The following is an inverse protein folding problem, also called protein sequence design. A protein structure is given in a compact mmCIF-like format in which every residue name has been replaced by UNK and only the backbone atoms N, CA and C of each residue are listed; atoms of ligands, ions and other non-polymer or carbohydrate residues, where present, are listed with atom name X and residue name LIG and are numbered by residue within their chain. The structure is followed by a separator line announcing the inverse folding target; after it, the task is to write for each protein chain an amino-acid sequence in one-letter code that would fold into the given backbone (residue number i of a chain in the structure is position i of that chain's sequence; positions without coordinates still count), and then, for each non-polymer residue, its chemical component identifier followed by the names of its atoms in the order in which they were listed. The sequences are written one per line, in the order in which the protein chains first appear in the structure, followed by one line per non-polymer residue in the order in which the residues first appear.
data_IF_653776440987
#
_entry.id   IF_653776440987
#
_cell.length_a   1.000
_cell.length_b   1.000
_cell.length_c   1.000
_cell.angle_alpha   90.00
_cell.angle_beta   90.00
_cell.angle_gamma   90.00
#
_symmetry.space_group_name_H-M   'P 1'
#
loop_
_entity.id
_entity.type
_entity.pdbx_description
1 polymer ?
#
# COMPACT_ATOMS: atom_id res chain seq x y z
N UNK A 1 -14.86 -2.22 -11.77
CA UNK A 1 -14.82 -1.57 -13.13
C UNK A 1 -16.14 -1.41 -13.86
N UNK A 2 -15.87 -3.07 -14.61
CA UNK A 2 -16.62 -2.92 -15.89
C UNK A 2 -17.93 -2.73 -15.09
N UNK A 3 -18.26 -3.52 -14.02
CA UNK A 3 -19.85 -3.81 -13.89
C UNK A 3 -20.42 -2.21 -13.25
N UNK A 4 -19.52 -1.26 -12.73
CA UNK A 4 -19.68 -0.15 -12.54
C UNK A 4 -20.03 0.59 -13.90
N UNK A 5 -18.98 0.62 -15.31
CA UNK A 5 -19.41 0.67 -16.45
C UNK A 5 -20.80 0.43 -16.85
N UNK A 6 -21.21 -0.85 -16.96
CA UNK A 6 -22.29 -1.62 -17.18
C UNK A 6 -23.34 -0.74 -16.82
N UNK A 7 -23.51 -1.23 -15.10
CA UNK A 7 -24.42 -0.22 -14.80
C UNK A 7 -24.89 1.28 -15.06
N UNK A 8 -23.82 1.94 -15.28
CA UNK A 8 -23.90 3.39 -15.64
C UNK A 8 -24.67 3.08 -16.89
N UNK A 9 -24.06 2.53 -18.27
CA UNK A 9 -24.48 2.25 -18.79
C UNK A 9 -25.66 1.86 -19.01
N UNK A 10 -26.38 1.29 -18.35
CA UNK A 10 -28.03 0.48 -18.52
C UNK A 10 -28.82 1.59 -17.89
N UNK A 11 -28.24 2.51 -17.14
CA UNK A 11 -28.92 4.01 -16.36
C UNK A 11 -29.49 4.65 -17.80
N UNK A 12 -28.24 4.87 -18.54
CA UNK A 12 -27.86 6.03 -19.47
C UNK A 12 -29.20 5.60 -20.65
N UNK A 13 -28.93 4.83 -21.04
CA UNK A 13 -29.60 3.89 -21.90
C UNK A 13 -31.08 3.91 -21.66
N UNK A 14 -31.19 3.50 -20.25
CA UNK A 14 -32.89 3.43 -19.96
C UNK A 14 -33.87 4.57 -20.04
N UNK A 15 -32.99 6.05 -19.51
CA UNK A 15 -33.36 7.13 -19.61
C UNK A 15 -33.07 8.51 -20.24
N UNK A 16 -32.23 7.84 -21.22
CA UNK A 16 -31.97 8.65 -22.50
C UNK A 16 -31.40 9.77 -21.68
N UNK A 17 -30.58 10.09 -20.97
CA UNK A 17 -29.96 11.08 -20.70
C UNK A 17 -28.26 11.07 -20.43
N UNK A 18 -27.92 12.31 -20.63
CA UNK A 18 -26.30 12.32 -20.54
C UNK A 18 -26.24 12.02 -19.20
N UNK A 19 -25.19 11.36 -18.30
CA UNK A 19 -24.60 11.22 -17.02
C UNK A 19 -23.23 11.44 -16.63
N UNK A 20 -23.07 12.13 -15.88
CA UNK A 20 -21.58 12.49 -15.11
C UNK A 20 -21.88 11.98 -13.78
N UNK A 21 -20.64 11.34 -13.80
CA UNK A 21 -20.75 10.43 -12.42
C UNK A 21 -19.64 10.74 -12.09
N UNK A 22 -19.31 11.58 -10.83
CA UNK A 22 -18.21 11.69 -10.04
C UNK A 22 -18.28 10.72 -8.95
N UNK A 23 -17.06 10.39 -8.57
CA UNK A 23 -16.25 9.40 -7.57
C UNK A 23 -15.36 9.97 -6.69
N UNK A 24 -15.61 9.61 -5.40
CA UNK A 24 -14.49 10.18 -4.17
C UNK A 24 -13.11 9.57 -4.90
N UNK A 25 -11.79 10.56 -4.31
CA UNK A 25 -10.26 9.67 -4.70
C UNK A 25 -10.26 10.23 -3.29
N UNK A 26 -9.23 8.77 -2.29
CA UNK A 26 -8.66 8.89 -1.36
C UNK A 26 -9.41 7.80 -0.80
N UNK A 27 -8.64 7.64 0.68
CA UNK A 27 -9.62 5.99 1.80
C UNK A 27 -9.47 6.94 3.22
N UNK A 28 -10.45 6.14 3.52
CA UNK A 28 -11.26 6.40 4.95
C UNK A 28 -11.42 4.88 5.62
N UNK A 29 -10.53 5.06 6.70
CA UNK A 29 -10.57 3.64 7.11
C UNK A 29 -9.98 2.66 6.96
N UNK A 30 -10.97 1.46 5.76
CA UNK A 30 -10.72 0.29 5.50
C UNK A 30 -10.71 0.70 4.17
N UNK A 31 -11.64 1.47 3.75
CA UNK A 31 -12.32 1.66 2.18
C UNK A 31 -11.22 2.71 1.58
N UNK A 32 -10.81 2.46 0.47
CA UNK A 32 -10.04 2.56 -1.02
C UNK A 32 -11.10 3.00 -1.95
N UNK A 33 -11.24 4.56 -2.22
CA UNK A 33 -12.22 4.96 -3.45
C UNK A 33 -11.67 5.53 -4.54
N UNK A 34 -11.48 5.00 -5.50
CA UNK A 34 -10.40 4.45 -7.01
C UNK A 34 -10.86 5.87 -7.65
N UNK A 35 -11.74 6.58 -7.75
CA UNK A 35 -11.70 7.86 -8.07
C UNK A 35 -12.28 7.45 -9.53
N UNK A 36 -11.88 7.38 -10.74
CA UNK A 36 -12.20 6.95 -11.71
C UNK A 36 -13.93 7.63 -12.56
N UNK A 37 -13.76 8.97 -12.39
CA UNK A 37 -15.34 9.37 -12.71
C UNK A 37 -15.53 9.43 -13.82
N UNK A 38 -16.75 8.78 -14.32
CA UNK A 38 -17.44 8.53 -15.85
C UNK A 38 -18.44 9.40 -16.78
N UNK A 39 -18.51 9.80 -17.66
CA UNK A 39 -18.85 10.51 -18.58
C UNK A 39 -19.61 10.17 -19.65
N UNK A 40 -20.94 9.79 -19.59
CA UNK A 40 -21.51 9.31 -20.91
C UNK A 40 -22.54 10.40 -21.71
N UNK A 41 -22.51 10.17 -22.88
CA UNK A 41 -23.50 10.88 -23.17
C UNK A 41 -24.92 10.36 -23.51
N UNK A 42 -26.12 10.72 -23.98
CA UNK A 42 -27.26 10.57 -23.76
C UNK A 42 -27.61 8.72 -24.90
N UNK A 43 -26.62 9.11 -25.59
CA UNK A 43 -26.42 7.86 -26.52
C UNK A 43 -25.60 6.42 -25.86
N UNK A 44 -25.52 6.27 -24.72
CA UNK A 44 -24.76 5.74 -23.69
C UNK A 44 -23.35 5.42 -24.31
N UNK A 45 -22.49 6.58 -24.94
CA UNK A 45 -21.11 6.55 -25.30
C UNK A 45 -20.36 7.12 -24.28
N UNK A 46 -19.66 6.51 -23.92
CA UNK A 46 -18.31 6.73 -22.49
C UNK A 46 -17.28 8.02 -23.20
N UNK A 47 -17.51 9.18 -23.20
CA UNK A 47 -16.86 10.40 -23.72
C UNK A 47 -16.07 10.98 -22.52
N UNK A 48 -15.77 10.45 -21.39
CA UNK A 48 -14.29 10.52 -21.02
C UNK A 48 -14.96 9.32 -19.19
N UNK A 49 -13.27 9.52 -19.38
CA UNK A 49 -13.17 8.38 -18.06
C UNK A 49 -11.85 9.42 -16.84
N UNK A 50 -12.25 10.17 -16.18
CA UNK A 50 -11.11 10.75 -15.33
C UNK A 50 -10.09 9.66 -14.37
N UNK A 51 -8.70 10.12 -14.05
CA UNK A 51 -7.19 9.28 -13.37
C UNK A 51 -8.00 8.57 -12.51
N UNK A 52 -7.57 7.60 -12.02
CA UNK A 52 -7.43 6.46 -11.05
C UNK A 52 -6.55 7.22 -9.98
N UNK A 53 -6.71 7.22 -8.52
CA UNK A 53 -6.74 7.50 -7.18
C UNK A 53 -5.46 8.61 -7.05
N UNK A 54 -5.99 9.65 -8.16
CA UNK A 54 -6.34 11.42 -8.39
C UNK A 54 -6.74 12.28 -8.06
N UNK A 55 -7.03 13.20 -7.64
CA UNK A 55 -7.70 14.29 -7.97
C UNK A 55 -7.75 14.98 -9.24
N UNK A 56 -8.70 15.05 -10.14
CA UNK A 56 -9.05 15.89 -11.16
C UNK A 56 -10.18 16.47 -11.47
N UNK A 57 -9.96 17.60 -11.94
CA UNK A 57 -10.79 18.46 -13.01
C UNK A 57 -10.85 18.47 -13.95
N UNK A 58 -11.93 18.28 -14.90
CA UNK A 58 -12.01 18.31 -16.39
C UNK A 58 -13.43 18.95 -16.82
N UNK A 59 -13.39 19.86 -17.63
CA UNK A 59 -14.75 20.30 -18.29
C UNK A 59 -15.05 19.95 -19.63
N UNK A 60 -16.44 19.35 -19.40
CA UNK A 60 -17.14 19.37 -20.40
C UNK A 60 -18.22 20.16 -21.65
N UNK A 61 -18.26 20.30 -22.49
CA UNK A 61 -19.46 20.72 -23.32
C UNK A 61 -20.62 19.78 -23.39
N UNK A 62 -21.75 19.78 -23.40
CA UNK A 62 -23.01 18.76 -23.53
C UNK A 62 -23.57 19.82 -24.12
N UNK A 63 -24.33 19.46 -25.23
CA UNK A 63 -25.13 20.09 -26.33
C UNK A 63 -26.55 19.87 -26.08
N UNK A 64 -27.22 20.18 -26.36
CA UNK A 64 -28.44 20.32 -26.49
C UNK A 64 -29.55 19.08 -26.82
N UNK A 65 -28.65 18.28 -27.89
CA UNK A 65 -28.65 17.18 -28.22
C UNK A 65 -28.25 16.24 -27.43
N UNK A 66 -28.12 16.06 -26.34
CA UNK A 66 -27.38 15.20 -25.43
C UNK A 66 -25.83 14.56 -25.57
N UNK A 67 -25.30 15.16 -26.37
CA UNK A 67 -23.84 14.75 -27.18
C UNK A 67 -23.08 15.38 -26.17
N UNK A 68 -22.06 15.20 -26.27
CA UNK A 68 -20.52 15.40 -25.03
C UNK A 68 -19.55 15.52 -26.12
N UNK A 69 -18.49 16.58 -26.25
CA UNK A 69 -17.88 16.99 -26.60
C UNK A 69 -16.50 16.85 -25.52
N UNK A 70 -16.07 15.72 -25.44
CA UNK A 70 -14.52 15.59 -24.74
C UNK A 70 -13.61 16.54 -25.13
N UNK A 71 -12.90 17.29 -24.40
CA UNK A 71 -11.70 17.97 -24.70
C UNK A 71 -10.75 16.99 -25.12
N UNK A 72 -9.60 17.65 -25.97
CA UNK A 72 -8.77 16.58 -26.54
C UNK A 72 -7.49 16.31 -25.26
N UNK A 73 -7.53 15.71 -24.27
CA UNK A 73 -6.83 15.44 -23.37
C UNK A 73 -5.59 14.84 -23.90
N UNK A 74 -4.07 15.36 -24.14
CA UNK A 74 -2.92 15.06 -24.34
C UNK A 74 -3.01 13.38 -22.80
N UNK A 75 -2.55 12.43 -23.90
CA UNK A 75 -2.34 11.81 -22.23
C UNK A 75 -1.47 12.20 -21.62
N UNK A 76 -1.58 12.22 -20.20
CA UNK A 76 -0.48 12.77 -19.38
C UNK A 76 0.41 11.45 -19.61
N UNK A 77 1.74 11.74 -19.84
CA UNK A 77 2.77 11.00 -20.16
C UNK A 77 3.28 9.74 -19.15
N UNK A 78 2.34 8.57 -19.48
CA UNK A 78 2.83 7.42 -18.75
C UNK A 78 4.43 7.22 -18.84
N UNK A 79 5.01 7.40 -16.91
CA UNK A 79 6.34 6.69 -17.19
C UNK A 79 6.44 5.47 -18.24
N UNK A 80 7.54 5.39 -18.50
CA UNK A 80 7.76 4.22 -19.71
C UNK A 80 8.15 3.07 -18.95
N UNK A 81 7.45 2.21 -19.46
CA UNK A 81 7.19 0.86 -19.16
C UNK A 81 8.83 0.06 -18.88
N UNK A 82 9.09 -0.09 -17.68
CA UNK A 82 10.00 -0.84 -17.38
C UNK A 82 9.74 -2.36 -17.68
N UNK A 83 10.32 -2.94 -18.78
CA UNK A 83 9.92 -4.10 -18.99
C UNK A 83 9.70 -5.33 -17.76
N UNK A 84 8.98 -5.63 -16.89
CA UNK A 84 8.82 -6.57 -16.06
C UNK A 84 8.45 -7.39 -16.83
N UNK A 85 9.54 -8.55 -16.81
CA UNK A 85 9.11 -10.06 -17.39
C UNK A 85 7.83 -10.68 -16.32
N UNK A 86 6.94 -10.33 -17.31
CA UNK A 86 5.42 -10.86 -16.34
C UNK A 86 5.37 -12.61 -15.92
N UNK A 87 5.94 -12.52 -14.56
CA UNK A 87 5.36 -13.58 -13.84
C UNK A 87 4.08 -14.01 -14.52
N UNK A 88 3.74 -14.58 -15.31
CA UNK A 88 1.75 -15.32 -15.88
C UNK A 88 1.03 -15.07 -14.84
N UNK A 89 0.49 -14.22 -14.50
CA UNK A 89 -0.74 -14.00 -13.63
C UNK A 89 -1.78 -14.07 -13.86
N UNK A 90 -2.70 -15.14 -13.85
CA UNK A 90 -3.96 -15.33 -14.01
C UNK A 90 -4.67 -13.90 -14.70
N UNK A 91 -5.15 -13.88 -15.75
CA UNK A 91 -5.53 -12.77 -16.31
C UNK A 91 -7.05 -11.72 -15.77
N UNK A 92 -7.70 -12.40 -14.48
CA UNK A 92 -8.18 -12.11 -13.48
C UNK A 92 -8.07 -10.89 -12.67
N UNK A 93 -6.46 -10.81 -12.31
CA UNK A 93 -5.71 -10.40 -11.46
C UNK A 93 -5.66 -8.70 -11.70
N UNK A 94 -6.06 -7.70 -11.31
CA UNK A 94 -5.38 -6.40 -11.36
C UNK A 94 -4.88 -5.68 -10.42
N UNK A 95 -3.57 -6.87 -10.55
CA UNK A 95 -2.58 -6.14 -10.05
C UNK A 95 -2.14 -5.10 -9.40
N UNK A 96 -2.46 -4.46 -10.90
CA UNK A 96 -1.51 -2.88 -10.75
C UNK A 96 -2.80 -2.02 -9.86
N UNK A 97 -3.96 -1.88 -9.91
CA UNK A 97 -5.17 -1.26 -9.19
C UNK A 97 -5.06 -1.92 -7.99
N UNK A 98 -4.85 -2.88 -7.66
CA UNK A 98 -4.38 -3.48 -6.02
C UNK A 98 -3.19 -2.69 -5.48
N UNK A 99 -1.76 -2.70 -6.30
CA UNK A 99 -0.85 -1.87 -5.65
C UNK A 99 -1.36 -0.25 -5.78
N UNK A 100 -1.66 0.40 -6.74
CA UNK A 100 -1.88 1.59 -6.73
C UNK A 100 -3.24 1.43 -5.08
N UNK A 101 -4.03 1.50 -5.21
CA UNK A 101 -4.89 1.55 -4.09
C UNK A 101 -4.26 1.27 -2.48
N UNK A 102 -3.54 0.39 -2.19
CA UNK A 102 -2.79 0.30 -1.18
C UNK A 102 -1.93 1.45 -1.24
N UNK A 103 -1.15 1.85 -2.48
CA UNK A 103 -0.08 3.07 -1.95
C UNK A 103 -1.18 4.27 -1.66
N UNK A 104 -2.32 3.95 -2.17
CA UNK A 104 -3.00 5.54 -2.11
C UNK A 104 -3.64 5.05 -0.45
N UNK A 105 -4.08 4.30 -0.19
CA UNK A 105 -4.04 4.15 1.37
C UNK A 105 -3.16 4.64 2.07
N UNK A 106 -2.24 3.96 2.08
CA UNK A 106 -1.06 4.01 3.01
C UNK A 106 -0.88 5.74 3.29
N UNK A 107 -0.85 6.84 1.77
CA UNK A 107 -0.61 8.11 1.63
C UNK A 107 -1.26 8.63 2.66
N UNK A 108 -3.07 8.39 2.21
CA UNK A 108 -3.94 9.30 2.63
C UNK A 108 -4.23 8.35 4.09
N UNK A 109 -3.91 7.75 4.48
CA UNK A 109 -3.51 7.64 6.49
C UNK A 109 -3.15 8.17 7.15
N UNK A 110 -2.11 8.09 6.51
CA UNK A 110 -0.59 9.18 7.23
C UNK A 110 -0.73 10.39 6.78
N UNK A 111 -1.02 11.05 5.76
CA UNK A 111 -1.50 12.38 5.78
C UNK A 111 -2.83 13.07 6.32
N UNK A 112 -4.02 12.41 6.71
CA UNK A 112 -5.40 12.70 7.49
C UNK A 112 -4.66 12.43 8.93
N UNK A 113 -3.34 11.45 9.32
CA UNK A 113 -3.51 11.51 10.68
C UNK A 113 -1.98 12.13 10.89
N UNK A 114 -1.79 12.78 10.44
CA UNK A 114 -0.44 14.62 10.10
C UNK A 114 1.03 13.36 10.78
N UNK A 115 0.91 11.76 9.84
CA UNK A 115 1.98 11.20 10.06
C UNK A 115 2.80 11.56 8.78
N UNK A 116 4.41 11.85 9.35
CA UNK A 116 5.32 12.03 8.28
C UNK A 116 6.38 11.01 8.25
N UNK A 117 6.81 9.78 8.65
CA UNK A 117 7.68 9.18 9.25
C UNK A 117 7.24 7.90 9.69
N UNK A 118 7.62 6.53 8.80
CA UNK A 118 7.32 5.34 9.59
C UNK A 118 8.60 4.57 9.76
N UNK A 119 8.19 3.34 10.85
CA UNK A 119 9.40 2.54 11.23
C UNK A 119 8.65 1.34 10.87
N UNK A 120 9.53 0.62 10.39
CA UNK A 120 9.19 -0.52 10.39
C UNK A 120 10.06 -2.11 10.63
N UNK A 121 9.91 -3.30 11.28
CA UNK A 121 10.53 -3.89 11.30
C UNK A 121 10.68 -5.47 10.25
N UNK A 122 12.17 -5.55 9.46
CA UNK A 122 12.09 -6.02 8.64
C UNK A 122 12.68 -7.14 8.87
N UNK A 123 12.42 -8.74 8.66
CA UNK A 123 12.34 -9.87 9.10
C UNK A 123 13.30 -10.31 8.25
N UNK A 124 13.19 -10.13 6.86
CA UNK A 124 14.18 -10.55 5.67
C UNK A 124 12.74 -11.82 5.17
N UNK A 125 12.11 -11.57 5.49
CA UNK A 125 10.48 -12.77 4.99
C UNK A 125 9.98 -12.04 3.79
N UNK A 126 8.94 -12.36 2.69
CA UNK A 126 8.37 -11.62 1.79
C UNK A 126 7.64 -10.81 2.37
N UNK A 127 6.81 -11.06 3.32
CA UNK A 127 5.96 -9.99 3.61
C UNK A 127 5.95 -8.72 4.17
N UNK A 128 7.46 -8.56 5.27
CA UNK A 128 8.20 -7.26 5.63
C UNK A 128 8.68 -6.94 4.36
N UNK A 129 8.99 -7.76 3.26
CA UNK A 129 9.77 -7.15 2.59
C UNK A 129 8.89 -5.81 1.22
N UNK A 130 7.48 -6.91 1.12
CA UNK A 130 6.65 -5.99 0.26
C UNK A 130 5.80 -4.99 1.35
N UNK A 131 5.68 -5.30 1.98
CA UNK A 131 5.31 -3.71 3.34
C UNK A 131 6.45 -2.57 3.17
N UNK A 132 7.73 -2.94 3.36
CA UNK A 132 8.84 -2.27 3.32
C UNK A 132 9.12 -1.31 1.73
N UNK A 133 8.36 -2.03 0.96
CA UNK A 133 8.28 -1.25 -0.48
C UNK A 133 7.54 -0.45 -0.72
N UNK A 134 5.91 -1.02 -0.30
CA UNK A 134 4.98 -0.15 -0.57
C UNK A 134 5.18 0.99 0.15
N UNK A 135 5.45 1.21 1.82
CA UNK A 135 5.52 2.06 2.57
C UNK A 135 6.41 3.11 1.97
N UNK A 136 7.77 2.47 1.29
CA UNK A 136 8.76 3.71 0.84
C UNK A 136 8.34 4.03 -0.89
N UNK A 137 7.44 3.69 -1.77
CA UNK A 137 6.85 4.08 -2.58
C UNK A 137 5.41 5.22 -2.16
N UNK A 138 5.29 4.82 -1.14
CA UNK A 138 4.03 5.98 -0.50
C UNK A 138 4.14 7.05 -0.20
N UNK A 139 5.54 7.17 0.53
CA UNK A 139 5.93 7.64 1.85
C UNK A 139 6.97 8.48 1.62
N UNK A 140 7.71 7.52 0.38
CA UNK A 140 9.18 8.38 -0.18
C UNK A 140 10.15 7.62 1.34
N UNK A 141 11.52 6.81 0.68
CA UNK A 141 12.38 6.35 1.16
C UNK A 141 12.83 6.80 1.82
N UNK A 142 13.08 8.32 2.09
CA UNK A 142 13.75 8.91 3.40
C UNK A 142 12.94 8.76 4.81
N UNK A 143 11.62 8.70 4.18
CA UNK A 143 10.70 8.59 5.52
C UNK A 143 10.30 7.48 6.19
N UNK A 144 10.77 6.47 5.67
CA UNK A 144 10.62 4.84 5.79
C UNK A 144 12.02 4.20 6.45
N UNK A 145 11.75 4.49 7.60
CA UNK A 145 13.25 3.20 8.95
C UNK A 145 12.68 1.85 8.61
N UNK A 146 13.93 0.87 8.39
CA UNK A 146 13.52 -0.39 8.57
C UNK A 146 14.52 -0.95 9.60
N UNK A 147 13.67 -1.39 10.79
CA UNK A 147 14.78 -2.19 11.64
C UNK A 147 15.32 -3.65 11.56
N UNK A 148 16.08 -4.07 11.66
CA UNK A 148 16.48 -5.72 11.43
C UNK A 148 16.68 -6.19 12.84
N UNK A 149 15.68 -6.70 13.48
CA UNK A 149 15.78 -7.31 14.56
C UNK A 149 16.14 -8.73 14.95
N UNK A 150 17.84 -9.39 14.38
CA UNK A 150 18.38 -10.63 14.78
C UNK A 150 18.10 -11.34 16.07
N UNK A 151 17.58 -12.77 15.85
CA UNK A 151 17.74 -13.35 17.47
C UNK A 151 18.67 -14.70 16.84
N UNK A 152 19.09 -15.27 17.93
CA UNK A 152 19.60 -16.73 17.99
C UNK A 152 18.91 -17.52 16.94
N UNK A 153 17.93 -17.13 16.66
CA UNK A 153 16.73 -18.29 15.70
C UNK A 153 16.72 -17.43 14.46
N UNK A 154 17.78 -16.50 14.12
CA UNK A 154 17.30 -15.89 12.70
C UNK A 154 18.43 -16.36 11.68
N UNK A 155 18.22 -16.60 10.65
CA UNK A 155 18.96 -17.11 9.98
C UNK A 155 20.25 -16.14 9.02
N UNK A 156 21.86 -16.20 8.64
CA UNK A 156 22.34 -15.03 8.41
C UNK A 156 21.64 -14.73 7.03
N UNK A 157 20.97 -15.52 6.16
CA UNK A 157 19.87 -15.24 4.79
C UNK A 157 19.40 -14.19 4.95
N UNK A 158 18.42 -14.36 5.92
CA UNK A 158 16.99 -13.49 6.14
C UNK A 158 17.52 -12.30 6.89
N UNK A 159 18.86 -11.78 7.78
CA UNK A 159 19.42 -10.60 7.75
C UNK A 159 19.82 -9.77 6.59
N UNK A 160 20.75 -10.53 5.97
CA UNK A 160 21.62 -10.11 4.80
C UNK A 160 20.47 -9.92 3.39
N UNK A 161 19.01 -10.68 2.98
CA UNK A 161 17.95 -10.04 2.58
C UNK A 161 17.65 -8.66 2.78
N UNK A 162 17.42 -8.76 3.86
CA UNK A 162 16.55 -7.38 5.07
C UNK A 162 17.57 -6.29 4.33
N UNK A 163 18.86 -6.49 4.86
CA UNK A 163 19.70 -5.42 4.79
C UNK A 163 19.98 -4.92 2.89
N UNK A 164 19.98 -6.01 1.97
CA UNK A 164 20.01 -5.68 0.65
C UNK A 164 18.72 -4.95 0.15
N UNK A 165 17.99 -5.73 0.66
CA UNK A 165 16.51 -4.69 0.65
C UNK A 165 16.84 -3.28 0.43
N UNK A 166 17.02 -2.79 1.77
CA UNK A 166 16.99 -1.87 2.33
C UNK A 166 18.05 -0.81 1.58
N UNK A 167 19.01 -1.52 1.43
CA UNK A 167 20.16 -0.88 0.22
C UNK A 167 19.57 -0.63 -1.29
N UNK A 168 18.76 -1.41 -1.73
CA UNK A 168 18.43 -1.32 -2.93
C UNK A 168 16.89 -0.53 -2.91
N UNK A 169 16.30 -0.09 -1.49
CA UNK A 169 14.98 0.75 -2.10
C UNK A 169 16.03 2.26 -1.67
N UNK A 170 17.38 2.52 -0.94
CA UNK A 170 17.69 3.28 -0.46
C UNK A 170 17.28 4.08 0.83
N UNK A 171 16.69 3.60 1.51
CA UNK A 171 15.93 3.64 2.60
C UNK A 171 16.75 3.54 3.63
N UNK A 172 16.74 4.35 5.34
CA UNK A 172 17.51 4.70 6.53
C UNK A 172 16.88 2.87 7.14
N UNK A 173 18.08 2.13 7.43
CA UNK A 173 17.87 1.17 8.03
C UNK A 173 18.63 0.77 9.58
N UNK A 174 18.30 0.51 10.53
CA UNK A 174 19.39 0.07 11.36
C UNK A 174 19.26 -1.70 11.82
N UNK A 175 20.50 -2.39 12.66
CA UNK A 175 20.54 -3.72 13.11
C UNK A 175 20.45 -3.61 14.11
N UNK A 176 19.26 -4.22 14.88
CA UNK A 176 19.68 -4.11 16.78
C UNK A 176 19.22 -5.52 17.20
N UNK A 177 20.13 -6.40 17.04
CA UNK A 177 19.83 -7.95 17.60
C UNK A 177 19.51 -8.37 18.61
N UNK A 178 18.13 -8.88 18.97
CA UNK A 178 17.37 -8.78 20.34
C UNK A 178 17.94 -10.03 21.47
N UNK A 179 18.79 -10.57 21.35
CA UNK A 179 19.10 -11.78 21.81
C UNK A 179 19.69 -11.49 23.61
N UNK A 180 20.37 -10.60 23.66
CA UNK A 180 20.66 -10.05 24.80
C UNK A 180 19.47 -9.39 26.05
N UNK A 181 18.46 -8.90 24.97
CA UNK A 181 17.19 -8.57 25.58
C UNK A 181 16.01 -9.80 25.94
N UNK A 182 16.48 -10.83 25.24
CA UNK A 182 15.84 -11.85 25.41
C UNK A 182 16.02 -12.54 26.52
N UNK A 183 17.67 -12.83 26.59
CA UNK A 183 18.04 -13.61 27.44
C UNK A 183 17.85 -13.29 28.75
N UNK A 184 17.87 -11.63 29.09
CA UNK A 184 17.87 -11.64 30.31
C UNK A 184 16.06 -11.57 30.58
N UNK A 185 15.02 -11.58 29.77
CA UNK A 185 13.92 -12.15 30.41
C UNK A 185 13.55 -13.19 31.11
N UNK A 186 14.53 -14.53 30.23
CA UNK A 186 14.25 -15.57 30.11
C UNK A 186 15.01 -15.88 31.65
N UNK A 187 16.28 -15.00 31.73
CA UNK A 187 17.32 -15.17 32.94
C UNK A 187 16.28 -15.06 34.37
N UNK A 188 15.65 -13.60 34.15
CA UNK A 188 14.85 -13.37 35.47
C UNK A 188 12.80 -13.78 35.60
N UNK A 189 12.65 -14.88 34.26
CA UNK A 189 11.66 -15.79 34.71
C UNK A 189 12.10 -17.24 34.96
N UNK A 190 13.28 -17.25 34.77
CA UNK A 190 14.10 -18.84 35.08
C UNK A 190 13.41 -19.48 36.43
N UNK A 191 13.51 -18.73 37.84
CA UNK A 191 12.83 -19.28 38.94
C UNK A 191 11.14 -19.80 39.21
N UNK A 192 10.30 -19.09 37.99
CA UNK A 192 9.00 -19.09 38.22
C UNK A 192 9.11 -20.20 36.77
N UNK A 193 9.84 -20.37 35.57
CA UNK A 193 9.25 -21.27 34.73
C UNK A 193 10.41 -22.64 35.06
N UNK A 194 10.88 -22.91 36.06
CA UNK A 194 11.59 -23.78 36.35
C UNK A 194 12.06 -24.85 34.99
N UNK A 195 11.42 -26.29 34.89
CA UNK A 195 11.86 -27.45 34.08
C UNK A 195 10.48 -27.37 32.65
N UNK A 196 9.93 -26.53 32.67
CA UNK A 196 9.05 -26.28 32.06
C UNK A 196 9.39 -26.21 30.83
N UNK A 197 9.14 -27.05 29.43
CA UNK A 197 9.42 -27.41 28.18
C UNK A 197 9.14 -25.89 27.55
N UNK A 198 10.13 -25.23 26.50
CA UNK A 198 10.25 -24.62 25.32
C UNK A 198 8.69 -24.11 25.19
N UNK A 199 7.86 -23.16 24.97
CA UNK A 199 6.52 -22.88 24.73
C UNK A 199 6.11 -21.43 23.93
N UNK A 200 5.31 -21.01 23.63
CA UNK A 200 4.79 -19.57 22.99
C UNK A 200 5.19 -18.71 23.98
N UNK A 201 5.61 -19.20 25.08
CA UNK A 201 5.35 -18.12 26.11
C UNK A 201 6.79 -17.03 25.53
N UNK A 202 7.83 -18.13 25.55
CA UNK A 202 9.35 -17.65 25.06
C UNK A 202 9.02 -16.93 23.69
N UNK A 203 8.15 -17.44 22.65
CA UNK A 203 8.19 -16.91 21.15
C UNK A 203 7.39 -16.01 21.28
N UNK A 204 6.53 -15.17 22.48
CA UNK A 204 5.77 -14.22 22.63
C UNK A 204 6.81 -13.22 23.50
N UNK A 205 7.59 -13.60 24.08
CA UNK A 205 8.66 -12.96 24.78
C UNK A 205 9.38 -12.37 23.66
N UNK A 206 9.85 -12.81 22.69
CA UNK A 206 10.94 -12.40 21.21
C UNK A 206 10.49 -11.15 20.52
N UNK A 207 8.56 -12.00 20.26
CA UNK A 207 7.91 -11.05 19.46
C UNK A 207 7.90 -9.94 20.06
N UNK A 208 7.53 -9.54 21.72
CA UNK A 208 7.33 -8.39 22.43
C UNK A 208 8.31 -7.55 22.55
N UNK A 209 9.29 -8.06 22.42
CA UNK A 209 10.56 -7.60 22.47
C UNK A 209 11.12 -6.66 21.34
N UNK A 210 10.79 -7.21 20.19
CA UNK A 210 11.03 -6.00 18.64
C UNK A 210 9.88 -5.37 18.81
N UNK A 211 8.27 -5.67 19.47
CA UNK A 211 7.27 -4.68 19.44
C UNK A 211 7.80 -3.39 20.34
N UNK A 212 8.20 -3.69 21.76
CA UNK A 212 8.92 -2.42 22.19
C UNK A 212 10.41 -1.81 22.05
N UNK A 213 11.47 -2.23 21.36
CA UNK A 213 11.86 -1.39 20.19
C UNK A 213 11.57 -0.36 18.90
N UNK A 214 10.67 -1.28 18.47
CA UNK A 214 10.14 -0.26 17.32
C UNK A 214 9.10 0.54 18.07
N UNK A 215 8.81 0.47 19.51
CA UNK A 215 8.04 1.35 19.85
C UNK A 215 8.38 2.74 20.65
N UNK A 216 9.49 2.40 21.32
CA UNK A 216 10.60 3.15 21.74
C UNK A 216 11.53 3.92 20.24
N UNK A 217 11.86 3.60 19.37
CA UNK A 217 12.54 3.92 18.87
C UNK A 217 10.98 4.75 17.64
N UNK A 218 9.96 4.66 17.33
CA UNK A 218 8.81 5.57 16.98
C UNK A 218 8.26 6.63 17.95
N UNK A 219 8.52 6.48 19.31
CA UNK A 219 8.08 7.35 20.53
C UNK A 219 9.16 8.99 20.27
N UNK A 220 10.76 8.56 19.91
CA UNK A 220 11.53 9.41 19.46
C UNK A 220 11.66 10.51 18.00
#
# INVERSE_FOLDING_TARGET
DEDRKATIKSNVTKYRLPLFYCNAVGSQTEIVFDGASLIFDAAANLCGELPRFEEAIQSFVLNDDGTIEAPVIEPASRMPDKELNPLALEENLNIEMVHDAIISGIKDYFTKMGFTKAILGSSGGIDSAVTLALACMALGKDNVRAVLMPSQYSTSHSVNDAEQLSMNLGNPYDIIPVENIYNSFLNELRPIFKDLPFSIAEENIQSRTRGNLLMAIANK
#
